data_IF_482905409689
#
_entry.id   IF_482905409689
#
_cell.length_a   1.000
_cell.length_b   1.000
_cell.length_c   1.000
_cell.angle_alpha   90.00
_cell.angle_beta   90.00
_cell.angle_gamma   90.00
#
_symmetry.space_group_name_H-M   'P 1'
#
loop_
_entity.id
_entity.type
_entity.pdbx_description
1 polymer ?
#
# COMPACT_ATOMS: atom_id res chain seq x y z
N UNK A 1 -24.83 -9.25 22.14
CA UNK A 1 -24.41 -8.06 21.45
C UNK A 1 -23.20 -7.71 22.87
N UNK A 2 -21.84 -7.32 22.04
CA UNK A 2 -20.74 -6.89 22.89
C UNK A 2 -21.14 -5.26 23.22
N UNK A 3 -20.19 -4.83 23.94
CA UNK A 3 -20.66 -3.61 24.98
C UNK A 3 -19.28 -3.00 25.09
N UNK A 4 -19.15 -1.52 25.09
CA UNK A 4 -17.80 -1.14 25.05
C UNK A 4 -18.09 0.05 26.13
N UNK A 5 -17.49 0.11 27.43
CA UNK A 5 -17.46 1.95 28.01
C UNK A 5 -16.30 2.51 28.27
N UNK A 6 -15.82 3.62 27.72
CA UNK A 6 -14.60 4.77 27.52
C UNK A 6 -14.74 5.56 28.92
N UNK A 7 -15.51 5.39 29.35
CA UNK A 7 -15.38 6.67 30.86
C UNK A 7 -15.93 5.61 32.06
N UNK A 8 -15.47 4.59 32.59
CA UNK A 8 -15.66 3.63 33.32
C UNK A 8 -16.97 3.36 34.02
N UNK A 9 -17.75 2.99 32.59
CA UNK A 9 -19.51 2.55 32.69
C UNK A 9 -20.69 3.83 32.94
N UNK A 10 -20.21 4.45 32.94
CA UNK A 10 -21.05 6.19 32.59
C UNK A 10 -21.87 5.65 31.32
N UNK A 11 -21.22 5.23 30.27
CA UNK A 11 -22.08 5.23 29.01
C UNK A 11 -21.26 4.07 28.61
N UNK A 12 -22.47 3.57 27.78
CA UNK A 12 -21.85 1.99 26.97
C UNK A 12 -22.38 2.27 25.46
N UNK A 13 -21.07 2.01 24.59
CA UNK A 13 -21.40 2.06 22.85
C UNK A 13 -21.37 0.48 22.60
N UNK A 14 -22.69 -0.13 21.88
CA UNK A 14 -22.95 -1.14 21.94
C UNK A 14 -21.86 -1.40 20.17
N UNK A 15 -21.11 -2.64 19.93
CA UNK A 15 -19.95 -3.04 19.15
C UNK A 15 -20.32 -3.96 18.19
N UNK A 16 -21.50 -4.92 18.79
CA UNK A 16 -22.32 -5.64 17.65
C UNK A 16 -22.93 -6.77 18.33
N UNK A 17 -23.17 -7.54 17.79
CA UNK A 17 -23.91 -8.75 18.48
C UNK A 17 -22.52 -10.36 18.92
N UNK A 18 -23.07 -10.36 19.90
CA UNK A 18 -21.74 -11.45 20.12
C UNK A 18 -22.18 -12.77 19.80
N UNK A 19 -22.85 -13.36 18.91
CA UNK A 19 -23.35 -14.46 17.78
C UNK A 19 -23.76 -14.02 17.00
N UNK A 20 -23.00 -15.04 15.80
CA UNK A 20 -24.39 -15.16 14.54
C UNK A 20 -25.35 -15.60 14.32
N UNK A 21 -26.59 -15.41 13.84
CA UNK A 21 -27.78 -16.07 13.87
C UNK A 21 -27.85 -17.60 13.75
N UNK A 22 -26.88 -18.56 13.39
CA UNK A 22 -26.42 -19.81 13.37
C UNK A 22 -25.08 -20.27 14.27
N UNK A 23 -24.68 -19.40 14.63
CA UNK A 23 -23.02 -20.54 15.20
C UNK A 23 -21.96 -20.61 14.44
N UNK A 24 -22.08 -20.37 12.96
CA UNK A 24 -21.18 -20.30 12.03
C UNK A 24 -20.29 -19.55 11.31
N UNK A 25 -20.82 -17.45 11.61
CA UNK A 25 -20.06 -16.99 11.39
C UNK A 25 -20.13 -15.88 12.25
N UNK A 26 -19.25 -16.34 13.19
CA UNK A 26 -18.58 -15.38 14.15
C UNK A 26 -17.66 -14.22 13.48
N UNK A 27 -17.62 -13.55 12.91
CA UNK A 27 -16.64 -12.78 11.79
C UNK A 27 -15.39 -12.67 13.44
N UNK A 28 -14.59 -12.74 13.02
CA UNK A 28 -13.21 -13.25 14.17
C UNK A 28 -13.13 -11.70 14.31
N UNK A 29 -13.30 -11.56 15.63
CA UNK A 29 -12.32 -9.73 16.15
C UNK A 29 -11.23 -10.22 16.25
N UNK A 30 -10.48 -9.79 15.45
CA UNK A 30 -9.22 -9.83 15.47
C UNK A 30 -8.59 -9.37 16.76
N UNK A 31 -7.72 -9.41 17.96
CA UNK A 31 -7.28 -9.02 18.93
C UNK A 31 -5.98 -8.95 18.97
N UNK A 32 -5.21 -7.70 19.03
CA UNK A 32 -3.96 -7.38 19.24
C UNK A 32 -3.59 -6.66 20.28
N UNK A 33 -2.39 -6.44 20.97
CA UNK A 33 -1.97 -5.25 21.75
C UNK A 33 -1.05 -5.03 21.92
N UNK A 34 -0.51 -3.78 21.83
CA UNK A 34 0.89 -3.47 22.12
C UNK A 34 1.31 -2.94 24.10
N UNK A 35 2.49 -2.34 24.37
CA UNK A 35 2.36 -2.28 25.60
C UNK A 35 1.54 -0.80 26.23
N UNK A 36 0.72 -0.11 25.18
CA UNK A 36 0.11 1.47 25.78
C UNK A 36 -1.55 0.51 25.38
N UNK A 37 -1.84 -0.21 24.30
CA UNK A 37 -3.13 -0.59 23.71
C UNK A 37 -3.53 -2.08 23.70
N UNK A 38 -4.76 -1.94 23.47
CA UNK A 38 -5.66 -3.14 22.57
C UNK A 38 -6.40 -2.99 21.76
N UNK A 39 -6.35 -3.75 20.18
CA UNK A 39 -6.47 -3.59 19.22
C UNK A 39 -7.66 -4.26 19.04
N UNK A 40 -9.04 -4.12 18.82
CA UNK A 40 -9.96 -4.58 17.95
C UNK A 40 -10.15 -4.90 16.99
N UNK A 41 -9.45 -5.22 15.56
CA UNK A 41 -9.87 -5.27 14.34
C UNK A 41 -11.16 -6.24 13.84
N UNK A 42 -12.38 -5.19 13.42
CA UNK A 42 -13.58 -6.33 13.12
C UNK A 42 -13.42 -6.61 11.77
N UNK A 43 -14.51 -7.22 11.50
CA UNK A 43 -14.91 -7.64 9.82
C UNK A 43 -14.49 -6.98 8.67
N UNK A 44 -15.67 -5.57 8.82
CA UNK A 44 -14.86 -5.24 7.87
C UNK A 44 -13.95 -3.69 7.82
N UNK A 45 -12.95 -4.39 8.64
CA UNK A 45 -11.79 -3.75 8.79
C UNK A 45 -11.54 -2.37 9.84
N UNK A 46 -12.56 -2.47 10.22
CA UNK A 46 -12.74 -1.39 11.42
C UNK A 46 -11.93 -1.67 12.61
N UNK A 47 -10.72 -0.94 13.09
CA UNK A 47 -10.03 -0.87 14.31
C UNK A 47 -10.63 0.10 15.37
N UNK A 48 -11.04 -0.66 16.30
CA UNK A 48 -11.21 -0.17 17.86
C UNK A 48 -10.01 -0.67 18.85
N UNK A 49 -9.22 1.01 19.19
CA UNK A 49 -8.52 0.94 19.89
C UNK A 49 -8.50 1.57 21.48
N UNK A 50 -8.02 0.66 22.53
CA UNK A 50 -8.15 0.92 23.96
C UNK A 50 -7.31 1.09 24.43
N UNK A 51 -6.46 2.10 25.20
CA UNK A 51 -5.51 2.27 25.87
C UNK A 51 -5.62 1.98 27.28
N UNK A 52 -4.22 1.26 26.93
CA UNK A 52 -4.34 0.08 29.07
C UNK A 52 -3.90 1.31 30.27
N UNK A 53 -3.72 2.63 30.00
CA UNK A 53 -3.54 3.60 30.38
C UNK A 53 -4.91 4.29 30.92
N UNK A 54 -6.05 3.79 30.54
CA UNK A 54 -7.68 4.40 31.07
C UNK A 54 -8.09 5.91 30.31
N UNK A 55 -6.86 6.77 29.42
CA UNK A 55 -6.99 7.64 28.73
C UNK A 55 -7.86 7.54 27.55
N UNK A 56 -8.99 8.32 26.92
CA UNK A 56 -9.89 8.15 25.98
C UNK A 56 -8.51 8.42 24.68
N UNK A 57 -9.04 7.45 23.75
CA UNK A 57 -7.57 7.76 22.69
C UNK A 57 -8.72 8.53 22.05
N UNK A 58 -8.47 9.59 21.69
CA UNK A 58 -8.87 10.52 20.65
C UNK A 58 -9.58 10.11 19.42
N UNK A 59 -10.91 9.54 18.67
CA UNK A 59 -11.22 9.32 17.77
C UNK A 59 -10.64 10.04 16.34
N UNK A 60 -10.60 11.15 15.81
CA UNK A 60 -10.14 11.58 15.43
C UNK A 60 -8.39 11.63 14.96
N UNK A 61 -8.15 11.12 15.90
CA UNK A 61 -5.96 10.73 15.93
C UNK A 61 -6.29 9.21 15.29
N UNK A 62 -4.88 9.35 14.40
CA UNK A 62 -4.43 8.35 13.50
C UNK A 62 -3.57 6.96 14.44
N UNK A 63 -3.84 5.83 14.84
CA UNK A 63 -3.51 5.03 15.18
C UNK A 63 -2.26 4.42 14.41
N UNK A 64 -1.02 4.97 14.58
CA UNK A 64 0.01 4.40 13.79
C UNK A 64 0.68 2.77 14.38
N UNK A 65 0.51 1.93 13.86
CA UNK A 65 1.26 0.52 13.58
C UNK A 65 2.71 0.37 13.72
N UNK A 66 3.49 1.61 13.30
CA UNK A 66 4.71 1.99 13.20
C UNK A 66 5.05 3.37 13.82
N UNK A 67 5.56 3.22 15.23
CA UNK A 67 6.22 4.58 15.75
C UNK A 67 6.85 5.26 14.73
N UNK A 68 8.07 5.06 14.47
CA UNK A 68 8.74 5.27 13.57
C UNK A 68 8.31 5.92 12.14
N UNK A 69 6.87 5.62 11.68
CA UNK A 69 5.96 6.57 10.48
C UNK A 69 5.31 7.55 11.19
N UNK A 70 4.97 6.76 12.34
CA UNK A 70 3.93 8.17 13.77
C UNK A 70 5.27 9.45 13.41
N UNK A 71 5.95 8.99 14.25
CA UNK A 71 7.52 10.24 14.47
C UNK A 71 7.55 11.03 12.96
N UNK A 72 7.70 10.30 12.11
CA UNK A 72 7.73 10.98 10.47
C UNK A 72 6.73 12.13 10.57
N UNK A 73 5.64 11.45 10.29
CA UNK A 73 3.79 11.98 9.59
C UNK A 73 3.69 13.17 10.75
N UNK A 74 3.59 12.88 11.81
CA UNK A 74 3.62 14.35 13.24
C UNK A 74 4.75 15.43 12.72
N UNK A 75 5.84 14.84 12.53
CA UNK A 75 7.11 15.57 12.41
C UNK A 75 6.84 16.55 11.13
N UNK A 76 5.86 16.19 9.98
CA UNK A 76 5.88 16.56 8.84
C UNK A 76 4.19 17.52 8.90
N UNK A 77 3.42 16.70 9.60
CA UNK A 77 2.33 17.22 8.88
C UNK A 77 0.99 17.49 9.98
N UNK A 78 1.78 17.47 11.54
CA UNK A 78 1.41 17.80 12.51
C UNK A 78 0.64 19.01 12.57
N UNK A 79 -0.32 20.02 12.70
CA UNK A 79 -0.58 21.62 11.86
C UNK A 79 -0.95 22.51 13.33
N UNK A 80 -1.29 21.37 14.34
CA UNK A 80 -2.11 22.06 15.66
C UNK A 80 -1.35 22.53 16.88
N UNK A 81 0.05 21.33 16.72
CA UNK A 81 1.23 21.07 17.49
C UNK A 81 0.66 20.20 18.75
N UNK A 82 -0.22 19.56 18.87
CA UNK A 82 -0.84 18.48 19.58
C UNK A 82 0.23 17.25 19.63
N UNK A 83 1.34 17.03 19.20
CA UNK A 83 2.09 15.70 18.92
C UNK A 83 1.52 14.73 18.10
N UNK A 84 0.56 14.83 17.67
CA UNK A 84 -0.17 13.51 16.98
C UNK A 84 -0.66 13.98 15.92
N UNK A 85 -1.08 12.93 14.79
CA UNK A 85 -1.86 13.47 13.76
C UNK A 85 -3.43 12.99 13.35
N UNK A 86 -3.76 13.91 13.15
CA UNK A 86 -5.51 13.76 13.33
C UNK A 86 -5.75 13.06 11.40
N UNK A 87 -7.34 12.50 11.44
CA UNK A 87 -7.07 12.20 10.03
C UNK A 87 -7.40 13.27 8.98
N UNK A 88 -8.26 14.77 9.36
CA UNK A 88 -7.73 15.93 9.21
C UNK A 88 -6.89 16.42 8.39
N UNK A 89 -6.02 16.23 9.87
CA UNK A 89 -4.42 16.73 8.49
C UNK A 89 -3.77 15.75 7.64
N UNK A 90 -4.33 14.77 8.10
CA UNK A 90 -3.44 13.17 6.48
C UNK A 90 -4.51 13.82 5.25
N UNK A 91 -5.43 13.96 5.52
CA UNK A 91 -6.20 14.31 4.39
C UNK A 91 -5.78 15.61 3.52
N UNK A 92 -5.18 16.60 4.49
CA UNK A 92 -4.73 17.72 3.80
C UNK A 92 -3.40 17.09 2.46
N UNK A 93 -2.40 16.49 3.07
CA UNK A 93 -1.48 15.84 2.40
C UNK A 93 -1.69 15.46 0.97
N UNK A 94 -0.66 16.57 -0.05
CA UNK A 94 -0.97 16.13 -1.33
C UNK A 94 0.28 15.45 -1.78
N UNK A 95 1.19 15.95 -1.20
CA UNK A 95 2.67 15.04 -1.42
C UNK A 95 3.48 14.52 -0.05
N UNK A 96 4.31 13.08 -0.39
CA UNK A 96 4.73 13.35 0.48
C UNK A 96 6.37 13.47 0.78
N UNK A 97 6.79 13.83 -0.31
CA UNK A 97 8.08 14.39 -0.69
C UNK A 97 9.09 13.71 -0.52
N UNK A 98 10.16 13.74 0.04
CA UNK A 98 11.18 13.07 0.37
C UNK A 98 11.22 12.04 1.14
N UNK A 99 10.12 12.35 2.83
CA UNK A 99 10.04 12.07 4.00
C UNK A 99 10.29 10.87 4.51
N UNK A 100 10.04 10.10 3.53
CA UNK A 100 10.58 8.35 4.18
C UNK A 100 11.75 8.10 2.95
N UNK A 101 12.38 8.73 2.26
CA UNK A 101 13.41 7.83 0.91
C UNK A 101 14.32 7.49 1.63
N UNK A 102 14.97 6.59 1.46
CA UNK A 102 15.99 6.03 2.46
C UNK A 102 15.93 5.76 3.48
N UNK A 103 14.85 5.49 3.95
CA UNK A 103 14.43 5.45 5.53
C UNK A 103 14.21 3.94 5.75
N UNK A 104 15.39 3.44 6.56
CA UNK A 104 15.73 1.91 6.95
C UNK A 104 14.83 1.57 8.29
N UNK A 105 14.09 2.69 8.78
CA UNK A 105 13.78 2.17 10.41
C UNK A 105 12.11 1.92 10.28
N UNK A 106 11.34 2.54 9.13
CA UNK A 106 10.21 2.45 8.95
C UNK A 106 9.69 0.50 8.39
N UNK A 107 8.81 0.39 8.86
CA UNK A 107 8.53 -1.19 8.58
C UNK A 107 7.22 -1.49 8.14
N UNK A 108 6.07 -0.56 8.23
CA UNK A 108 4.64 -1.04 8.18
C UNK A 108 3.99 0.71 8.16
N UNK A 109 3.33 0.98 6.81
CA UNK A 109 2.44 2.50 6.77
C UNK A 109 1.10 1.78 6.03
N UNK A 110 0.23 0.87 6.87
CA UNK A 110 -0.95 0.90 6.66
C UNK A 110 -2.16 2.12 6.89
N UNK A 111 -1.58 3.44 7.10
CA UNK A 111 -2.24 4.48 7.86
C UNK A 111 -1.73 5.32 7.26
N UNK A 112 -0.90 5.03 5.79
CA UNK A 112 -1.04 5.65 4.61
C UNK A 112 -2.31 5.83 3.90
N UNK A 113 -3.46 4.96 4.00
CA UNK A 113 -4.29 4.86 3.53
C UNK A 113 -5.45 6.26 3.34
N UNK A 114 -5.29 6.86 5.04
CA UNK A 114 -5.53 8.09 5.71
C UNK A 114 -5.15 9.13 5.13
N UNK A 115 -4.34 9.03 4.42
CA UNK A 115 -3.82 10.20 3.58
C UNK A 115 -4.65 10.62 2.18
N UNK A 116 -5.80 11.39 1.75
CA UNK A 116 -6.43 10.96 0.82
C UNK A 116 -6.78 12.13 0.33
N UNK A 117 -5.75 12.92 0.60
CA UNK A 117 -5.47 13.79 -0.26
C UNK A 117 -4.08 13.60 -1.68
N UNK A 118 -3.50 12.71 -1.32
CA UNK A 118 -2.90 11.79 -2.15
C UNK A 118 -3.05 11.37 -3.35
N UNK A 119 -2.46 12.13 -4.49
CA UNK A 119 -3.20 12.01 -5.49
C UNK A 119 -2.09 11.01 -7.16
N UNK A 120 -0.55 11.51 -6.24
CA UNK A 120 0.55 10.51 -6.75
C UNK A 120 1.43 10.64 -6.05
N UNK A 121 2.20 9.38 -5.93
CA UNK A 121 3.26 8.95 -4.89
C UNK A 121 4.60 8.88 -5.72
N UNK A 122 5.18 10.34 -5.27
CA UNK A 122 6.59 10.75 -5.79
C UNK A 122 8.07 9.74 -5.60
N UNK A 123 8.22 8.93 -5.41
CA UNK A 123 9.97 8.35 -4.92
C UNK A 123 9.44 8.27 -3.52
N UNK A 124 8.75 8.29 -2.90
CA UNK A 124 8.86 8.55 -1.46
C UNK A 124 9.20 7.41 -0.77
N UNK A 125 9.26 6.38 -1.44
CA UNK A 125 9.27 5.09 -0.72
C UNK A 125 10.77 4.52 -0.87
N UNK A 126 11.42 5.32 -2.08
CA UNK A 126 12.59 4.50 -2.48
C UNK A 126 13.92 4.34 -1.75
N UNK A 127 14.15 3.40 -1.37
CA UNK A 127 14.91 3.06 -0.33
C UNK A 127 14.55 1.98 0.93
N UNK A 128 13.50 2.25 1.01
CA UNK A 128 12.93 2.18 2.45
C UNK A 128 12.85 0.47 2.55
N UNK A 129 14.33 0.12 3.46
CA UNK A 129 14.75 -1.29 3.15
C UNK A 129 13.95 -2.40 4.00
N UNK A 130 13.74 -1.69 5.12
CA UNK A 130 13.15 -2.87 5.85
C UNK A 130 11.12 -2.31 5.70
N UNK A 131 10.68 -1.58 4.67
CA UNK A 131 9.26 -1.37 4.83
C UNK A 131 9.00 -2.94 4.07
N UNK A 132 7.71 -3.65 4.53
CA UNK A 132 7.64 -5.26 4.62
C UNK A 132 6.30 -4.69 4.18
N UNK A 133 5.10 -3.55 4.47
CA UNK A 133 3.61 -3.75 4.45
C UNK A 133 3.06 -2.05 4.17
N UNK A 134 2.39 -1.98 3.16
CA UNK A 134 1.88 -0.83 2.94
C UNK A 134 0.95 -0.54 1.99
N UNK A 135 -0.23 0.28 2.53
CA UNK A 135 -1.75 0.44 1.83
C UNK A 135 -1.47 1.73 1.21
N UNK A 136 -2.20 1.25 -0.35
CA UNK A 136 -2.26 2.44 -1.06
C UNK A 136 -3.39 3.21 -1.11
N UNK A 137 -3.39 4.64 -1.36
CA UNK A 137 -4.63 5.44 -0.96
C UNK A 137 -5.90 5.02 -1.72
N UNK A 138 -6.99 5.27 -1.66
CA UNK A 138 -7.91 4.83 -3.24
C UNK A 138 -7.73 6.30 -3.85
N UNK A 139 -6.86 7.74 -3.93
CA UNK A 139 -7.44 8.91 -4.25
C UNK A 139 -6.04 8.86 -5.26
N UNK A 140 -4.93 7.88 -5.19
CA UNK A 140 -3.95 7.97 -5.88
C UNK A 140 -4.23 7.11 -7.43
N UNK A 141 -3.66 8.32 -8.26
CA UNK A 141 -4.45 7.78 -9.77
C UNK A 141 -2.30 7.42 -10.41
N UNK A 142 -1.73 7.96 -9.90
CA UNK A 142 -0.29 7.78 -10.30
C UNK A 142 0.78 7.21 -9.77
N UNK A 143 1.68 5.66 -9.88
CA UNK A 143 2.89 5.88 -9.04
C UNK A 143 4.19 6.30 -10.29
N UNK A 144 5.13 6.69 -9.68
CA UNK A 144 6.44 6.97 -10.51
C UNK A 144 6.87 5.80 -10.31
N UNK A 145 8.10 5.75 -11.17
CA UNK A 145 9.18 4.52 -11.83
C UNK A 145 9.90 4.33 -10.55
N UNK A 146 10.30 4.79 -9.19
CA UNK A 146 10.99 4.40 -8.13
C UNK A 146 10.86 4.79 -7.08
N UNK A 147 8.79 4.89 -6.91
CA UNK A 147 8.60 4.66 -5.68
C UNK A 147 8.66 3.73 -4.51
N UNK A 148 9.03 2.35 -4.93
CA UNK A 148 9.15 1.54 -4.34
C UNK A 148 10.94 0.73 -3.93
N UNK A 149 11.38 1.84 -4.88
CA UNK A 149 13.02 0.76 -5.51
C UNK A 149 13.85 0.65 -4.03
N UNK A 150 14.46 -0.89 -4.56
CA UNK A 150 15.56 -0.86 -3.25
C UNK A 150 14.35 -1.28 -1.62
N UNK A 151 13.12 -0.95 -2.14
CA UNK A 151 12.59 -1.66 -0.75
C UNK A 151 12.63 -3.35 -0.28
N UNK A 152 14.04 -3.92 -0.11
CA UNK A 152 14.15 -5.08 -0.28
C UNK A 152 13.53 -5.93 0.93
N UNK A 153 12.39 -5.75 1.72
CA UNK A 153 11.77 -6.44 2.63
C UNK A 153 10.43 -6.06 2.42
N UNK A 154 9.88 -5.64 1.02
CA UNK A 154 8.69 -4.99 0.59
C UNK A 154 7.65 -6.59 -0.34
N UNK A 155 7.00 -7.24 1.06
CA UNK A 155 6.56 -8.53 0.76
C UNK A 155 5.12 -8.10 0.14
N UNK A 156 4.08 -7.18 1.11
CA UNK A 156 2.70 -6.85 0.90
C UNK A 156 2.76 -5.15 0.30
N UNK A 157 1.93 -5.09 -0.80
CA UNK A 157 1.53 -3.88 -1.10
C UNK A 157 -0.63 -4.28 -1.43
N UNK A 158 -0.98 -3.12 -0.53
CA UNK A 158 -2.48 -3.32 -0.71
C UNK A 158 -2.60 -1.77 -1.68
N UNK A 159 -3.45 -2.32 -2.36
CA UNK A 159 -4.42 -0.97 -2.75
C UNK A 159 -6.00 -1.11 -1.95
N UNK A 160 -6.10 0.39 -1.94
CA UNK A 160 -7.83 0.36 -1.32
C UNK A 160 -8.61 -0.31 -2.40
N UNK A 161 -9.83 -0.78 -2.03
CA UNK A 161 -11.07 -1.13 -2.71
C UNK A 161 -11.72 0.36 -3.30
N UNK A 162 -11.84 -0.05 -5.14
CA UNK A 162 -12.28 1.23 -5.84
C UNK A 162 -11.30 2.38 -5.79
N UNK A 163 -9.35 1.61 -6.32
CA UNK A 163 -8.37 2.79 -6.22
C UNK A 163 -8.42 3.06 -7.54
N UNK A 164 -8.14 4.59 -7.63
CA UNK A 164 -8.17 5.55 -9.01
C UNK A 164 -6.83 5.07 -9.35
N UNK A 165 -5.70 4.09 -9.39
CA UNK A 165 -4.97 3.72 -10.01
C UNK A 165 -5.01 3.76 -11.73
N UNK A 166 -4.45 4.57 -12.50
CA UNK A 166 -4.33 4.26 -13.73
C UNK A 166 -3.29 3.63 -14.31
N UNK A 167 -2.46 4.41 -14.02
CA UNK A 167 -0.65 3.45 -14.39
C UNK A 167 0.18 3.16 -13.49
N UNK A 168 1.12 2.38 -13.46
CA UNK A 168 2.24 1.84 -13.18
C UNK A 168 3.61 2.79 -13.56
N UNK A 169 3.86 3.92 -13.50
CA UNK A 169 4.64 4.52 -14.96
C UNK A 169 6.26 4.09 -14.59
N UNK A 170 6.62 3.27 -16.06
CA UNK A 170 8.00 3.20 -15.83
C UNK A 170 9.16 4.41 -16.46
N UNK A 171 10.05 4.21 -16.87
CA UNK A 171 10.56 5.51 -16.87
C UNK A 171 12.49 4.74 -17.09
N UNK A 172 13.07 6.05 -17.25
CA UNK A 172 14.49 5.26 -17.14
C UNK A 172 15.20 6.90 -17.09
N UNK A 173 16.91 6.44 -16.21
CA UNK A 173 17.19 7.69 -15.88
C UNK A 173 18.07 8.55 -17.06
N UNK A 174 18.84 9.48 -16.83
CA UNK A 174 19.98 10.59 -17.88
C UNK A 174 20.68 9.06 -18.68
N UNK A 175 21.01 8.22 -17.96
CA UNK A 175 21.81 6.94 -18.77
C UNK A 175 20.55 5.96 -19.18
N UNK A 176 19.88 6.32 -19.31
CA UNK A 176 18.82 5.59 -20.34
C UNK A 176 18.82 4.10 -19.27
N UNK A 177 19.22 4.09 -18.36
CA UNK A 177 18.86 2.89 -17.37
C UNK A 177 17.39 2.72 -17.16
N UNK A 178 16.52 1.79 -17.43
CA UNK A 178 14.84 1.66 -17.09
C UNK A 178 14.95 1.36 -15.48
N UNK A 179 13.92 1.94 -15.12
CA UNK A 179 13.82 2.30 -13.72
C UNK A 179 12.12 1.34 -13.80
N UNK A 180 11.49 1.25 -12.46
CA UNK A 180 10.99 -0.02 -12.41
C UNK A 180 10.21 0.47 -10.98
N UNK A 181 8.59 0.87 -10.58
CA UNK A 181 8.20 0.82 -9.42
C UNK A 181 8.79 -0.11 -8.27
N UNK A 182 8.90 -1.09 -8.94
CA UNK A 182 9.21 -2.00 -7.63
C UNK A 182 10.70 -3.18 -7.93
N UNK A 183 11.50 -1.83 -8.36
CA UNK A 183 13.02 -2.61 -8.76
C UNK A 183 13.83 -2.99 -7.61
N UNK A 184 14.38 -3.83 -7.31
CA UNK A 184 14.97 -4.71 -6.27
C UNK A 184 14.10 -4.95 -5.26
N UNK A 185 12.63 -5.20 -5.65
CA UNK A 185 11.66 -5.64 -4.22
C UNK A 185 11.87 -7.22 -4.35
N UNK A 186 13.07 -7.90 -3.44
CA UNK A 186 13.69 -8.75 -3.61
C UNK A 186 12.27 -9.75 -2.61
N UNK A 187 11.98 -8.96 -1.69
CA UNK A 187 10.47 -9.91 -1.03
C UNK A 187 8.83 -10.08 -1.83
N UNK A 188 8.72 -9.14 -2.61
CA UNK A 188 7.48 -9.24 -3.22
C UNK A 188 7.78 -10.02 -4.34
N UNK A 189 6.54 -11.22 -3.38
CA UNK A 189 6.33 -12.29 -4.92
C UNK A 189 4.89 -12.55 -4.90
N UNK A 190 3.94 -11.75 -4.86
CA UNK A 190 2.61 -11.57 -5.01
C UNK A 190 2.29 -10.08 -5.43
N UNK A 191 1.47 -9.43 -6.07
CA UNK A 191 0.79 -8.11 -6.39
C UNK A 191 -0.49 -8.44 -6.98
N UNK A 192 -1.28 -7.93 -6.43
CA UNK A 192 -2.43 -7.77 -7.08
C UNK A 192 -3.46 -6.28 -7.80
N UNK A 193 -3.56 -6.51 -8.94
CA UNK A 193 -3.21 -5.06 -9.77
C UNK A 193 -4.95 -4.31 -9.58
N UNK A 194 -5.27 -3.31 -9.27
CA UNK A 194 -6.54 -2.64 -9.24
C UNK A 194 -7.28 -2.80 -10.69
N UNK A 195 -8.48 -2.74 -10.52
CA UNK A 195 -9.53 -3.04 -11.76
C UNK A 195 -9.33 -1.61 -12.48
N UNK A 196 -8.57 -0.51 -11.84
CA UNK A 196 -8.79 1.02 -12.41
C UNK A 196 -7.25 0.63 -13.41
N UNK A 197 -6.11 0.02 -13.16
CA UNK A 197 -5.68 0.20 -13.76
C UNK A 197 -5.23 -0.22 -15.15
N UNK A 198 -5.06 0.39 -16.11
CA UNK A 198 -4.63 0.64 -17.73
C UNK A 198 -3.40 0.12 -18.63
N UNK A 199 -2.13 0.48 -17.59
CA UNK A 199 -1.19 0.59 -18.49
C UNK A 199 -0.33 -0.28 -16.71
N UNK A 200 0.80 -0.91 -17.48
CA UNK A 200 2.19 -1.42 -16.47
C UNK A 200 3.33 -0.79 -17.03
N UNK A 201 3.21 -0.02 -17.96
CA UNK A 201 4.66 0.44 -17.79
C UNK A 201 5.78 -0.58 -18.00
N UNK A 202 7.05 0.05 -17.23
CA UNK A 202 8.29 -1.01 -16.69
C UNK A 202 7.87 -1.43 -15.35
N UNK A 203 7.15 -1.41 -14.57
CA UNK A 203 7.07 -1.30 -13.25
C UNK A 203 7.57 -2.32 -12.55
N UNK A 204 7.84 -3.53 -13.38
CA UNK A 204 7.98 -4.74 -12.59
C UNK A 204 9.31 -5.43 -13.14
N UNK A 205 9.88 -4.78 -13.83
CA UNK A 205 10.76 -5.33 -14.42
C UNK A 205 12.19 -5.90 -13.39
N UNK A 206 12.78 -6.77 -13.18
CA UNK A 206 13.53 -7.76 -12.43
C UNK A 206 12.85 -7.92 -11.15
N UNK A 207 11.52 -7.49 -10.88
CA UNK A 207 10.87 -7.97 -9.68
C UNK A 207 11.18 -9.13 -9.79
N UNK A 208 11.28 -9.78 -8.09
CA UNK A 208 11.03 -11.50 -7.89
C UNK A 208 9.41 -12.22 -8.01
N UNK A 209 8.64 -11.38 -8.43
CA UNK A 209 7.20 -11.92 -8.07
C UNK A 209 7.19 -13.02 -8.84
N UNK A 210 6.11 -13.98 -8.22
CA UNK A 210 6.10 -15.58 -9.11
C UNK A 210 4.49 -14.98 -9.64
N UNK A 211 3.91 -14.54 -8.88
CA UNK A 211 2.15 -14.49 -9.45
C UNK A 211 1.88 -12.91 -9.39
N UNK A 212 0.77 -12.43 -10.72
CA UNK A 212 0.44 -11.32 -10.32
C UNK A 212 -0.78 -11.44 -10.89
N UNK A 213 -1.74 -10.87 -10.20
CA UNK A 213 -3.41 -11.38 -10.30
C UNK A 213 -4.22 -9.94 -10.35
N UNK A 214 -5.37 -10.01 -11.27
CA UNK A 214 -5.88 -8.52 -11.66
C UNK A 214 -7.20 -8.47 -10.68
N UNK A 215 -7.71 -7.76 -10.25
CA UNK A 215 -8.89 -7.54 -9.47
C UNK A 215 -9.87 -7.43 -10.94
N UNK A 216 -11.41 -8.11 -10.57
CA UNK A 216 -12.46 -8.34 -11.31
C UNK A 216 -12.66 -7.33 -12.28
N UNK A 217 -12.99 -7.06 -13.35
CA UNK A 217 -13.23 -5.89 -14.08
C UNK A 217 -11.78 -5.11 -14.60
N UNK A 218 -11.23 -5.65 -14.22
CA UNK A 218 -9.82 -4.96 -14.80
C UNK A 218 -9.92 -4.40 -15.97
N UNK A 219 -9.35 -2.93 -16.23
CA UNK A 219 -9.40 -1.96 -17.49
C UNK A 219 -7.73 -2.34 -18.01
N UNK A 220 -6.73 -3.10 -18.01
CA UNK A 220 -5.94 -3.21 -18.30
C UNK A 220 -5.88 -3.57 -19.98
N UNK A 221 -5.52 -2.25 -20.79
CA UNK A 221 -5.53 -2.41 -22.47
C UNK A 221 -4.24 -2.64 -22.55
N UNK A 222 -3.09 -2.41 -22.10
CA UNK A 222 -1.47 -3.33 -23.09
C UNK A 222 -0.82 -3.66 -21.79
N UNK A 223 -0.18 -4.52 -21.97
CA UNK A 223 1.13 -4.96 -21.49
C UNK A 223 2.22 -4.56 -22.37
N UNK A 224 2.53 -3.21 -22.03
CA UNK A 224 3.78 -2.51 -22.48
C UNK A 224 4.96 -2.44 -22.64
N UNK A 225 5.65 -2.88 -23.81
CA UNK A 225 7.17 -2.77 -23.72
C UNK A 225 8.05 -1.46 -23.82
N UNK A 226 9.03 -1.49 -23.38
CA UNK A 226 9.98 -0.10 -23.59
C UNK A 226 10.79 -0.60 -24.63
N UNK A 227 11.67 0.95 -24.97
CA UNK A 227 13.08 1.10 -25.64
C UNK A 227 13.80 1.63 -25.28
N UNK A 228 14.74 0.36 -24.89
CA UNK A 228 15.96 0.71 -24.29
C UNK A 228 17.26 1.98 -24.90
N UNK A 229 17.58 1.04 -25.90
CA UNK A 229 18.32 1.50 -27.16
C UNK A 229 18.25 0.94 -28.47
N UNK A 230 18.81 0.93 -29.74
CA UNK A 230 18.58 0.26 -30.38
C UNK A 230 18.34 -1.65 -30.78
N UNK A 231 19.08 -1.94 -29.76
CA UNK A 231 19.45 -3.21 -29.40
C UNK A 231 19.16 -3.81 -27.75
N UNK A 232 18.20 -3.02 -27.23
CA UNK A 232 17.85 -2.81 -26.36
C UNK A 232 16.48 -3.38 -25.31
N UNK A 233 15.60 -4.33 -25.80
CA UNK A 233 14.18 -3.84 -25.30
C UNK A 233 13.81 -4.07 -23.93
N UNK A 234 13.05 -3.30 -23.29
CA UNK A 234 12.77 -4.14 -21.91
C UNK A 234 11.38 -3.55 -22.16
N UNK A 235 10.52 -4.64 -21.52
CA UNK A 235 8.87 -4.09 -20.68
C UNK A 235 8.65 -4.39 -19.64
N UNK A 236 6.90 -4.50 -19.24
CA UNK A 236 6.16 -4.34 -18.35
C UNK A 236 6.77 -5.74 -16.95
N UNK A 237 7.26 -6.56 -17.77
CA UNK A 237 7.47 -8.04 -16.88
C UNK A 237 8.97 -8.29 -17.33
N UNK A 238 9.60 -7.66 -17.94
CA UNK A 238 11.13 -8.37 -18.46
C UNK A 238 12.02 -8.71 -16.96
N UNK A 239 12.90 -9.83 -18.02
CA UNK A 239 13.73 -9.99 -16.57
C UNK A 239 13.25 -10.81 -15.20
N UNK A 240 11.65 -10.99 -15.22
CA UNK A 240 10.54 -11.07 -14.05
C UNK A 240 11.26 -13.21 -13.57
N UNK A 241 12.36 -13.16 -13.41
CA UNK A 241 13.16 -14.58 -13.57
C UNK A 241 11.81 -15.72 -12.54
N UNK A 242 11.25 -15.03 -11.79
CA UNK A 242 10.71 -15.86 -10.74
C UNK A 242 8.93 -15.96 -11.25
N UNK A 243 8.58 -15.72 -12.01
CA UNK A 243 7.49 -15.31 -12.83
C UNK A 243 6.86 -16.41 -13.25
N UNK A 244 6.09 -17.54 -12.78
CA UNK A 244 5.71 -18.85 -13.18
C UNK A 244 4.10 -18.82 -13.59
N UNK A 245 3.16 -17.71 -13.43
CA UNK A 245 1.85 -17.64 -13.66
C UNK A 245 1.62 -16.35 -13.92
N UNK A 246 1.07 -16.10 -14.63
CA UNK A 246 0.09 -14.58 -15.32
C UNK A 246 -1.09 -14.84 -15.97
N UNK A 247 -2.28 -14.53 -15.07
CA UNK A 247 -3.71 -14.79 -16.02
C UNK A 247 -3.82 -12.98 -16.76
N UNK A 248 -3.91 -13.38 -18.27
CA UNK A 248 -3.85 -12.16 -19.03
C UNK A 248 -5.36 -11.92 -18.90
N UNK A 249 -6.04 -10.29 -18.55
CA UNK A 249 -7.16 -10.07 -18.68
C UNK A 249 -7.47 -9.83 -20.04
N UNK A 250 -8.95 -9.97 -20.20
CA UNK A 250 -9.79 -10.04 -21.35
C UNK A 250 -9.75 -8.79 -21.95
N UNK A 251 -10.00 -7.69 -21.40
CA UNK A 251 -9.39 -5.99 -21.44
C UNK A 251 -8.37 -6.30 -21.89
N UNK A 252 -7.09 -6.77 -22.34
CA UNK A 252 -5.84 -6.79 -22.91
C UNK A 252 -5.91 -6.67 -24.49
N UNK A 253 -5.80 -6.10 -25.04
CA UNK A 253 -5.67 -5.70 -26.53
C UNK A 253 -4.58 -5.99 -26.91
N UNK A 254 -3.37 -5.86 -26.28
CA UNK A 254 -1.94 -5.35 -27.24
C UNK A 254 -0.79 -6.00 -26.28
N UNK A 255 0.14 -6.63 -26.48
CA UNK A 255 1.02 -7.62 -25.70
C UNK A 255 2.46 -7.07 -26.20
N UNK A 256 3.19 -5.92 -25.72
CA UNK A 256 3.81 -5.40 -26.54
C UNK A 256 5.58 -6.08 -26.95
N UNK A 257 6.57 -5.44 -27.84
CA UNK A 257 7.66 -6.48 -27.83
C UNK A 257 8.73 -6.31 -26.40
N UNK A 258 8.73 -7.53 -26.26
CA UNK A 258 9.58 -7.45 -24.81
C UNK A 258 8.76 -7.24 -23.20
N UNK A 259 7.58 -7.52 -23.84
CA UNK A 259 6.80 -7.49 -22.36
C UNK A 259 7.51 -8.33 -21.32
N UNK A 260 7.62 -9.57 -21.79
CA UNK A 260 8.17 -10.88 -20.73
C UNK A 260 9.37 -10.79 -21.30
N UNK A 261 9.82 -10.18 -21.76
CA UNK A 261 11.93 -10.26 -22.29
C UNK A 261 12.58 -10.73 -20.45
N UNK A 262 13.47 -12.45 -20.83
CA UNK A 262 13.87 -13.28 -20.03
C UNK A 262 13.01 -13.29 -18.34
N UNK A 263 11.75 -13.49 -18.88
CA UNK A 263 10.89 -14.46 -17.92
C UNK A 263 11.37 -16.15 -18.01
N UNK A 264 12.00 -16.94 -17.44
CA UNK A 264 12.10 -17.90 -17.74
C UNK A 264 11.12 -19.23 -16.91
#
# INVERSE_FOLDING_TARGET
>A
YWWISYDNGTNWTQLGKATGEDGKDADSIKITQDENNVYFELADGTVITISKTGQSVDPNIIQFADENVKKLCVGMWDTNGDLELSYDEAATVTSLGTTFTGNSEIQIFNELKHFTGLTVLDDAFSGCSNLWKVTIPVNVESMTFNNFKGCVSLKTITFEKGSKLKAFTGGHDNNYKILGAFLDCKSLTTIEIPASVESLGTAFKGSSLRTITFEKGSKLKSITGGYQNKDNYSGALSDCKALTFIEIPASVETIEIAAFKGCI
#
